data_IF_653501390018
#
_entry.id   IF_653501390018
#
_cell.length_a   1.000
_cell.length_b   1.000
_cell.length_c   1.000
_cell.angle_alpha   90.00
_cell.angle_beta   90.00
_cell.angle_gamma   90.00
#
_symmetry.space_group_name_H-M   'P 1'
#
loop_
_entity.id
_entity.type
_entity.pdbx_description
1 polymer ?
#
# COMPACT_ATOMS: atom_id res chain seq x y z
N UNK A 1 10.88 14.44 -10.40
CA UNK A 1 11.69 13.49 -9.53
C UNK A 1 11.18 12.26 -9.32
N UNK A 2 11.84 11.34 -9.19
CA UNK A 2 11.55 9.64 -8.57
C UNK A 2 11.58 9.61 -7.80
N UNK A 3 10.14 8.59 -6.84
CA UNK A 3 10.13 8.47 -5.80
C UNK A 3 10.22 6.43 -5.54
N UNK A 4 10.65 5.79 -6.41
CA UNK A 4 10.42 4.32 -6.87
C UNK A 4 10.76 4.02 -7.88
N UNK A 5 11.00 2.89 -8.45
CA UNK A 5 10.72 2.00 -10.06
C UNK A 5 9.88 0.72 -9.87
N UNK A 6 9.73 0.10 -10.79
CA UNK A 6 9.11 -1.35 -10.83
C UNK A 6 10.35 -1.90 -10.61
N UNK A 7 10.35 -3.71 -9.81
CA UNK A 7 10.74 -4.70 -10.12
C UNK A 7 10.04 -5.50 -10.98
N UNK A 8 10.17 -6.32 -12.00
CA UNK A 8 9.21 -7.00 -12.36
C UNK A 8 9.69 -8.41 -12.22
N UNK A 9 11.05 -8.35 -11.81
CA UNK A 9 11.73 -9.93 -11.69
C UNK A 9 10.85 -10.09 -10.08
N UNK A 10 10.23 -9.39 -9.64
CA UNK A 10 9.31 -9.68 -8.13
C UNK A 10 7.91 -9.11 -8.09
N UNK A 11 8.00 -8.73 -8.88
CA UNK A 11 6.03 -8.09 -9.37
C UNK A 11 6.43 -7.04 -8.77
N UNK A 12 6.95 -6.13 -8.18
CA UNK A 12 6.69 -5.50 -7.38
C UNK A 12 6.83 -3.68 -7.43
N UNK A 13 6.52 -2.55 -7.07
CA UNK A 13 7.06 -1.35 -6.86
C UNK A 13 7.94 -1.21 -6.04
N UNK A 14 9.02 -0.82 -5.69
CA UNK A 14 10.09 -0.70 -5.03
C UNK A 14 9.99 1.06 -4.58
N UNK A 15 9.51 1.70 -3.87
CA UNK A 15 9.60 2.74 -3.08
C UNK A 15 11.05 2.90 -2.57
N UNK A 16 11.77 3.61 -3.12
CA UNK A 16 13.05 3.67 -1.79
C UNK A 16 13.28 5.06 -1.20
N UNK A 17 12.18 6.28 -1.03
CA UNK A 17 12.77 7.11 0.03
C UNK A 17 10.92 6.72 0.55
N UNK A 18 10.67 7.49 1.94
CA UNK A 18 9.52 7.33 2.72
C UNK A 18 8.50 8.63 2.11
N UNK A 19 9.40 9.54 1.97
CA UNK A 19 8.74 10.80 1.65
C UNK A 19 8.05 11.45 0.04
N UNK A 20 7.23 10.45 -0.24
CA UNK A 20 6.37 10.10 -1.31
C UNK A 20 5.89 11.42 -1.27
N UNK A 21 5.37 12.47 -2.18
CA UNK A 21 3.99 13.59 -2.56
C UNK A 21 3.07 13.40 -2.01
N UNK A 22 2.30 12.36 -2.36
CA UNK A 22 0.91 11.69 -0.64
C UNK A 22 1.46 10.29 -0.84
N UNK A 23 0.52 9.85 0.55
CA UNK A 23 1.01 8.60 1.02
C UNK A 23 0.91 7.70 -0.16
N UNK A 24 1.84 6.69 -1.20
CA UNK A 24 1.49 5.16 -1.76
C UNK A 24 1.10 4.19 -1.25
N UNK A 25 -0.51 3.74 -1.58
CA UNK A 25 -0.75 2.58 -0.79
C UNK A 25 -1.03 1.06 -1.45
N UNK A 26 -0.99 0.00 -0.60
CA UNK A 26 -1.15 -1.24 -0.78
C UNK A 26 -2.63 -1.60 -0.21
N UNK A 27 -2.86 -3.02 -0.81
CA UNK A 27 -4.16 -3.33 -0.08
C UNK A 27 -3.49 -4.87 0.07
N UNK A 28 -3.60 -5.20 1.32
CA UNK A 28 -4.18 -6.75 1.96
C UNK A 28 -5.34 -7.43 2.53
N UNK A 29 -5.32 -8.20 1.77
CA UNK A 29 -6.11 -9.77 1.74
C UNK A 29 -7.03 -9.82 1.15
N UNK A 30 -7.52 -11.07 0.42
CA UNK A 30 -7.92 -11.43 -0.76
C UNK A 30 -9.56 -12.12 -0.23
N UNK A 31 -10.03 -12.00 0.81
CA UNK A 31 -11.29 -12.60 1.24
C UNK A 31 -12.24 -11.54 2.21
N UNK A 32 -12.41 -11.71 3.65
CA UNK A 32 -13.52 -11.29 4.21
C UNK A 32 -12.85 -9.86 4.55
N UNK A 33 -11.31 -10.18 5.52
CA UNK A 33 -10.51 -8.82 5.71
C UNK A 33 -9.72 -8.34 4.83
N UNK A 34 -9.57 -7.09 5.22
CA UNK A 34 -8.93 -5.78 4.52
C UNK A 34 -8.32 -5.04 5.22
N UNK A 35 -6.89 -4.81 4.66
CA UNK A 35 -6.29 -3.48 4.72
C UNK A 35 -5.98 -2.69 3.59
N UNK A 36 -6.10 -1.15 4.19
CA UNK A 36 -5.43 -0.43 3.29
C UNK A 36 -3.97 0.16 4.05
N UNK A 37 -2.95 -0.01 3.44
CA UNK A 37 -1.46 0.46 3.90
C UNK A 37 -0.77 1.31 3.55
N UNK A 38 -0.29 2.30 4.35
CA UNK A 38 0.85 3.31 3.34
C UNK A 38 2.30 2.63 2.90
N UNK A 39 3.14 2.66 2.33
CA UNK A 39 4.85 2.97 2.44
C UNK A 39 5.43 3.68 3.78
N UNK A 40 4.64 4.72 4.28
CA UNK A 40 4.78 4.51 5.68
C UNK A 40 4.28 4.13 7.13
N UNK A 41 3.21 2.80 6.69
CA UNK A 41 2.58 2.05 7.73
C UNK A 41 1.42 2.70 8.27
N UNK A 42 1.07 3.54 7.57
CA UNK A 42 -0.50 4.24 7.95
C UNK A 42 -1.20 3.49 7.06
N UNK A 43 -2.86 3.56 7.83
CA UNK A 43 -3.89 3.51 7.12
C UNK A 43 -4.67 2.77 8.13
N UNK A 44 -5.83 1.50 7.94
CA UNK A 44 -7.04 0.60 8.64
C UNK A 44 -7.29 -0.35 7.90
N UNK A 45 -7.66 -1.26 9.24
CA UNK A 45 -8.45 -2.85 8.50
C UNK A 45 -9.68 -2.55 8.83
N UNK A 46 -10.36 -3.73 8.47
CA UNK A 46 -11.62 -3.72 8.17
C UNK A 46 -12.33 -4.92 7.38
N UNK A 47 -13.63 -5.84 8.29
CA UNK A 47 -13.72 -7.35 7.95
C UNK A 47 -15.20 -6.96 7.37
N UNK A 48 -15.35 -7.20 5.96
CA UNK A 48 -16.28 -6.97 5.31
C UNK A 48 -17.00 -5.87 4.52
N UNK A 49 -16.97 -4.79 5.43
CA UNK A 49 -17.75 -3.11 5.46
C UNK A 49 -16.59 -2.80 5.57
N UNK A 50 -16.20 -1.61 5.25
CA UNK A 50 -15.50 -0.49 5.76
C UNK A 50 -16.23 0.84 6.01
N UNK A 51 -17.78 0.98 6.18
CA UNK A 51 -18.76 1.63 6.27
C UNK A 51 -19.15 1.57 7.24
N UNK A 52 -19.33 0.27 8.35
CA UNK A 52 -20.20 0.45 9.44
C UNK A 52 -19.22 0.02 10.48
#
# INVERSE_FOLDING_TARGET
MKFGHFDDAKREYVITTPKTPLPWINYLGSRDFFSLISNTAGGYSFYKDAKL
#
